data_IF_893228973664
#
_entry.id   IF_893228973664
#
_cell.length_a   1.000
_cell.length_b   1.000
_cell.length_c   1.000
_cell.angle_alpha   90.00
_cell.angle_beta   90.00
_cell.angle_gamma   90.00
#
_symmetry.space_group_name_H-M   'P 1'
#
loop_
_entity.id
_entity.type
_entity.pdbx_description
1 polymer ?
#
# COMPACT_ATOMS: atom_id res chain seq x y z
N UNK A 1 15.22 -54.78 34.18
CA UNK A 1 15.42 -54.51 32.62
C UNK A 1 14.35 -53.98 31.72
N UNK A 2 14.75 -52.42 31.61
CA UNK A 2 13.64 -51.49 31.34
C UNK A 2 14.06 -51.05 29.73
N UNK A 3 13.43 -51.67 28.93
CA UNK A 3 13.84 -51.42 27.34
C UNK A 3 13.77 -50.12 26.93
N UNK A 4 14.16 -49.23 27.04
CA UNK A 4 13.73 -47.47 26.69
C UNK A 4 13.60 -47.55 25.06
N UNK A 5 12.49 -47.44 24.79
CA UNK A 5 12.17 -47.53 23.41
C UNK A 5 12.64 -46.53 22.74
N UNK A 6 13.42 -46.80 21.63
CA UNK A 6 14.18 -46.02 21.04
C UNK A 6 13.43 -45.02 19.72
N UNK A 7 12.05 -45.40 19.30
CA UNK A 7 11.09 -44.78 18.27
C UNK A 7 10.64 -43.00 19.05
N UNK A 8 10.84 -43.02 20.29
CA UNK A 8 10.12 -41.46 20.92
C UNK A 8 11.74 -40.70 20.52
N UNK A 9 13.02 -41.11 20.08
CA UNK A 9 13.64 -39.61 20.39
C UNK A 9 13.82 -39.39 18.48
N UNK A 10 13.19 -39.39 17.75
CA UNK A 10 12.76 -39.31 16.33
C UNK A 10 11.56 -37.99 15.96
N UNK A 11 10.92 -37.48 16.95
CA UNK A 11 10.09 -36.25 16.76
C UNK A 11 10.60 -35.08 17.55
N UNK A 12 11.93 -35.27 18.11
CA UNK A 12 12.45 -33.87 18.81
C UNK A 12 12.80 -32.97 17.81
N UNK A 13 13.64 -33.33 16.90
CA UNK A 13 13.90 -31.64 15.84
C UNK A 13 12.74 -31.31 14.75
N UNK A 14 11.61 -32.31 14.73
CA UNK A 14 10.13 -31.48 13.71
C UNK A 14 9.57 -30.71 14.65
N UNK A 15 9.47 -31.08 15.66
CA UNK A 15 8.66 -30.19 16.69
C UNK A 15 9.61 -28.67 17.00
N UNK A 16 10.77 -29.01 17.18
CA UNK A 16 11.61 -27.77 17.57
C UNK A 16 12.03 -26.81 16.78
N UNK A 17 12.06 -27.23 15.15
CA UNK A 17 11.93 -26.66 13.94
C UNK A 17 10.54 -25.81 13.83
N UNK A 18 9.49 -26.65 14.10
CA UNK A 18 8.23 -25.74 13.60
C UNK A 18 8.05 -25.14 15.00
N UNK A 19 8.72 -24.65 16.08
CA UNK A 19 8.53 -23.74 17.16
C UNK A 19 9.70 -22.87 16.64
N UNK A 20 10.72 -23.11 16.29
CA UNK A 20 11.34 -21.58 15.75
C UNK A 20 10.93 -21.05 14.26
N UNK A 21 9.95 -21.65 13.39
CA UNK A 21 9.08 -20.87 12.64
C UNK A 21 8.23 -19.91 12.43
N UNK A 22 7.41 -20.55 13.75
CA UNK A 22 6.45 -19.95 14.59
C UNK A 22 6.51 -18.69 15.94
N UNK A 23 8.02 -18.52 16.15
CA UNK A 23 8.27 -17.50 16.69
C UNK A 23 9.06 -16.51 15.88
N UNK A 24 9.57 -16.85 14.94
CA UNK A 24 10.27 -16.13 13.79
C UNK A 24 9.38 -14.95 13.21
N UNK A 25 7.73 -15.60 12.77
CA UNK A 25 6.81 -14.88 12.13
C UNK A 25 5.83 -14.37 13.40
N UNK A 26 5.91 -14.46 14.45
CA UNK A 26 5.39 -13.28 15.85
C UNK A 26 6.66 -12.05 15.60
N UNK A 27 7.78 -12.62 15.79
CA UNK A 27 8.37 -11.39 16.28
C UNK A 27 8.56 -10.16 14.88
N UNK A 28 8.62 -10.69 13.56
CA UNK A 28 8.40 -10.18 12.60
C UNK A 28 7.05 -9.15 12.56
N UNK A 29 5.78 -9.78 12.76
CA UNK A 29 4.75 -9.37 13.16
C UNK A 29 4.67 -8.07 14.09
N UNK A 30 5.66 -8.01 15.44
CA UNK A 30 5.40 -7.21 15.99
C UNK A 30 6.25 -6.36 15.83
N UNK A 31 7.61 -6.48 15.31
CA UNK A 31 8.32 -5.11 14.69
C UNK A 31 7.76 -4.09 14.04
N UNK A 32 6.90 -4.97 12.52
CA UNK A 32 6.29 -4.57 11.76
C UNK A 32 5.15 -3.50 12.55
N UNK A 33 4.34 -4.02 13.85
CA UNK A 33 3.33 -2.96 14.71
C UNK A 33 3.85 -1.95 15.20
N UNK A 34 5.49 -2.03 15.66
CA UNK A 34 6.59 -1.11 16.08
C UNK A 34 6.66 0.36 15.26
N UNK A 35 6.79 -0.14 14.31
CA UNK A 35 7.33 0.60 12.69
C UNK A 35 6.26 1.42 12.54
N UNK A 36 4.89 0.41 12.12
CA UNK A 36 3.68 1.32 12.53
C UNK A 36 3.48 2.17 13.40
N UNK A 37 3.23 2.22 14.33
CA UNK A 37 3.09 2.69 15.72
C UNK A 37 4.01 4.27 15.54
N UNK A 38 5.23 4.44 15.55
CA UNK A 38 6.00 5.43 15.20
C UNK A 38 6.06 5.85 14.03
N UNK A 39 5.81 5.76 13.24
CA UNK A 39 5.60 6.66 11.90
C UNK A 39 4.35 7.49 12.04
N UNK A 40 3.07 6.59 13.27
CA UNK A 40 1.92 7.77 13.32
C UNK A 40 2.30 8.71 14.23
N UNK A 41 3.52 8.26 15.45
CA UNK A 41 3.59 8.76 16.26
C UNK A 41 4.42 10.38 15.85
N UNK A 42 5.19 9.90 15.00
CA UNK A 42 5.97 10.90 14.23
C UNK A 42 4.85 12.26 13.38
N UNK A 43 3.72 11.56 12.65
CA UNK A 43 2.98 12.10 12.03
C UNK A 43 1.99 12.90 12.84
N UNK A 44 1.49 12.19 14.04
CA UNK A 44 0.99 13.41 14.62
C UNK A 44 1.34 14.35 15.34
N UNK A 45 2.95 13.69 16.00
CA UNK A 45 3.66 15.06 16.50
C UNK A 45 3.66 16.43 15.42
N UNK A 46 4.07 15.87 13.92
CA UNK A 46 4.06 16.80 13.03
C UNK A 46 2.61 17.92 12.94
N UNK A 47 1.49 17.11 13.25
CA UNK A 47 0.39 17.52 12.94
C UNK A 47 -0.17 18.91 14.23
N UNK A 48 0.15 18.58 15.02
CA UNK A 48 0.43 19.26 16.73
C UNK A 48 1.36 20.16 16.59
N UNK A 49 2.69 20.79 16.15
CA UNK A 49 3.52 21.20 15.78
C UNK A 49 3.27 22.64 15.12
N UNK A 50 1.96 22.16 14.09
CA UNK A 50 1.58 23.38 13.24
C UNK A 50 2.29 23.16 12.18
N UNK A 51 3.29 22.74 11.41
CA UNK A 51 4.14 22.52 10.36
C UNK A 51 3.54 21.80 9.40
N UNK A 52 2.09 21.69 9.59
CA UNK A 52 1.76 20.82 8.36
C UNK A 52 0.79 21.64 7.57
N UNK A 53 0.85 21.79 6.06
CA UNK A 53 -0.13 22.68 5.47
C UNK A 53 -1.43 22.68 5.56
N UNK A 54 -2.07 21.80 6.41
CA UNK A 54 -3.75 21.49 6.73
C UNK A 54 -3.50 21.71 8.21
N UNK A 55 -5.44 21.91 7.92
CA UNK A 55 -5.87 22.01 9.64
C UNK A 55 -5.48 21.25 10.37
N UNK A 56 -5.19 21.52 11.60
CA UNK A 56 -4.56 20.10 12.90
C UNK A 56 -5.64 18.83 12.85
N UNK A 57 -7.08 19.16 13.03
CA UNK A 57 -7.86 17.93 12.90
C UNK A 57 -8.08 17.41 11.56
N UNK A 58 -8.19 18.10 10.90
CA UNK A 58 -7.80 17.42 9.18
C UNK A 58 -6.77 16.31 9.41
N UNK A 59 -5.41 17.33 9.30
CA UNK A 59 -4.18 15.95 9.67
C UNK A 59 -4.38 14.64 10.63
N UNK A 60 -4.56 15.06 11.88
CA UNK A 60 -4.83 14.21 13.27
C UNK A 60 -5.43 13.17 12.52
N UNK A 61 -6.71 13.66 12.14
CA UNK A 61 -7.60 12.34 10.90
C UNK A 61 -6.90 11.99 10.11
N UNK A 62 -6.05 12.29 9.34
CA UNK A 62 -5.53 11.68 7.81
C UNK A 62 -4.30 10.54 8.46
N UNK A 63 -3.35 11.16 9.56
CA UNK A 63 -2.83 10.44 10.73
C UNK A 63 -3.20 8.70 10.94
N UNK A 64 -4.44 8.96 11.76
CA UNK A 64 -4.81 7.97 12.09
C UNK A 64 -5.90 6.82 10.95
N UNK A 65 -6.20 7.78 9.56
CA UNK A 65 -6.62 7.04 8.72
C UNK A 65 -5.21 6.06 8.21
N UNK A 66 -4.22 6.24 8.00
CA UNK A 66 -2.74 6.20 7.23
C UNK A 66 -2.60 4.72 8.16
N UNK A 67 -2.61 4.99 9.63
CA UNK A 67 -2.48 3.88 10.68
C UNK A 67 -3.63 3.07 10.04
N UNK A 68 -4.16 3.05 9.98
CA UNK A 68 -5.72 1.92 10.08
C UNK A 68 -5.82 1.39 8.71
N UNK A 69 -5.55 1.98 7.42
CA UNK A 69 -5.24 1.36 6.19
C UNK A 69 -3.87 0.26 6.48
N UNK A 70 -2.92 0.97 7.27
CA UNK A 70 -1.89 -0.37 7.29
C UNK A 70 -1.89 -1.55 8.12
N UNK A 71 -2.96 -1.55 9.11
CA UNK A 71 -3.29 -2.52 9.94
C UNK A 71 -4.44 -3.54 9.66
N UNK A 72 -5.10 -2.93 7.92
CA UNK A 72 -5.46 -4.01 7.52
C UNK A 72 -4.96 -4.50 6.12
N UNK A 73 -4.01 -4.53 6.36
CA UNK A 73 -2.84 -5.23 5.20
C UNK A 73 -2.95 -4.69 3.96
N UNK A 74 -3.49 -3.96 3.80
CA UNK A 74 -3.57 -3.34 2.28
C UNK A 74 -2.53 -2.70 1.71
N UNK A 75 -1.54 -3.66 0.90
CA UNK A 75 -0.29 -3.08 0.47
C UNK A 75 -0.39 -2.62 -0.50
N UNK A 76 0.56 -1.24 -0.71
CA UNK A 76 0.57 -0.07 -2.15
C UNK A 76 -0.11 -1.22 -3.58
N UNK A 77 -0.50 -0.05 -3.99
CA UNK A 77 -1.42 -1.19 -5.10
C UNK A 77 -0.38 -1.28 -6.05
N UNK A 78 -0.01 -1.97 -6.99
CA UNK A 78 1.20 -2.24 -8.10
C UNK A 78 1.03 -1.75 -9.02
N UNK A 79 1.92 -1.46 -9.76
CA UNK A 79 1.84 -0.97 -11.52
C UNK A 79 0.49 -1.36 -12.49
N UNK A 80 0.52 -3.01 -12.11
CA UNK A 80 -0.31 -3.59 -13.03
C UNK A 80 -2.14 -3.48 -12.36
N UNK A 81 -1.79 -2.94 -10.78
CA UNK A 81 -3.56 -2.92 -10.45
C UNK A 81 -3.51 -1.17 -10.82
N UNK A 82 -2.16 -0.13 -10.70
CA UNK A 82 -3.41 0.80 -11.03
C UNK A 82 -2.95 1.36 -12.52
N UNK A 83 -2.44 0.34 -13.41
CA UNK A 83 -2.91 0.38 -14.41
C UNK A 83 -4.36 -0.10 -14.66
N UNK A 84 -5.08 -1.34 -14.07
CA UNK A 84 -6.49 -1.39 -14.42
C UNK A 84 -7.72 -0.39 -13.71
N UNK A 85 -6.97 0.06 -13.01
CA UNK A 85 -7.89 1.36 -12.29
C UNK A 85 -7.46 2.84 -13.09
N UNK A 86 -6.57 2.81 -13.95
CA UNK A 86 -6.75 3.66 -14.69
C UNK A 86 -7.70 4.04 -15.98
N UNK A 87 -7.58 2.65 -16.43
CA UNK A 87 -8.47 2.06 -17.01
C UNK A 87 -10.14 2.35 -17.09
N UNK A 88 -10.43 1.93 -15.84
CA UNK A 88 -11.89 1.63 -15.45
C UNK A 88 -12.05 3.09 -14.99
N UNK A 89 -11.41 4.11 -14.94
CA UNK A 89 -11.41 5.75 -14.96
C UNK A 89 -12.47 6.16 -16.11
N UNK A 90 -11.69 5.58 -17.06
CA UNK A 90 -12.69 6.07 -18.61
C UNK A 90 -13.98 5.46 -18.77
N UNK A 91 -14.69 4.64 -18.13
CA UNK A 91 -15.71 4.12 -17.70
C UNK A 91 -17.20 5.09 -18.10
N UNK A 92 -16.43 6.23 -17.34
CA UNK A 92 -17.56 7.04 -17.06
C UNK A 92 -18.23 7.98 -18.28
N UNK A 93 -17.00 7.50 -19.64
CA UNK A 93 -17.68 7.89 -20.63
C UNK A 93 -18.18 6.68 -21.46
N UNK A 94 -18.71 7.40 -22.86
CA UNK A 94 -19.63 6.52 -23.78
C UNK A 94 -18.97 7.03 -25.09
N UNK A 95 -18.84 6.07 -25.81
CA UNK A 95 -18.31 6.63 -27.65
C UNK A 95 -16.90 7.03 -27.53
N UNK A 96 -17.00 7.69 -28.76
CA UNK A 96 -15.28 8.59 -28.79
C UNK A 96 -14.70 8.92 -27.93
N UNK A 97 -15.97 9.57 -27.13
CA UNK A 97 -14.83 10.20 -25.14
C UNK A 97 -13.93 8.88 -24.52
N UNK A 98 -15.15 8.34 -24.44
CA UNK A 98 -14.15 6.83 -23.87
C UNK A 98 -12.85 5.99 -24.74
N UNK A 99 -12.78 6.14 -26.26
CA UNK A 99 -11.43 5.70 -26.95
C UNK A 99 -10.66 7.07 -26.46
N UNK A 100 -10.95 8.09 -26.75
CA UNK A 100 -10.30 9.31 -26.68
C UNK A 100 -9.43 9.23 -24.90
N UNK A 101 -9.96 8.78 -24.16
CA UNK A 101 -9.51 8.51 -22.79
C UNK A 101 -8.77 8.18 -22.52
N UNK A 102 -9.04 6.46 -23.40
CA UNK A 102 -7.93 5.53 -23.43
C UNK A 102 -6.82 5.57 -23.93
N UNK A 103 -6.70 6.41 -24.74
CA UNK A 103 -5.56 6.67 -25.65
C UNK A 103 -4.79 6.91 -24.31
N UNK A 104 -5.52 8.69 -24.28
CA UNK A 104 -4.60 9.24 -23.31
C UNK A 104 -3.72 8.42 -21.78
N UNK A 105 -4.98 7.34 -21.56
CA UNK A 105 -4.36 6.91 -20.33
C UNK A 105 -2.98 6.30 -21.28
N UNK A 106 -3.34 5.58 -22.26
CA UNK A 106 -2.26 4.68 -22.70
C UNK A 106 -0.86 5.44 -23.23
N UNK A 107 -0.84 6.81 -22.91
CA UNK A 107 0.22 7.55 -23.34
C UNK A 107 0.42 8.14 -24.63
N UNK A 108 -1.04 7.96 -25.65
CA UNK A 108 -0.66 8.90 -26.93
C UNK A 108 -1.06 10.53 -26.12
N UNK A 109 -0.48 11.61 -27.08
CA UNK A 109 -0.42 12.54 -26.83
C UNK A 109 0.75 13.43 -26.22
N UNK A 110 0.53 14.20 -25.19
CA UNK A 110 1.65 14.90 -24.31
C UNK A 110 1.42 14.80 -22.69
N UNK A 111 2.21 15.04 -22.04
CA UNK A 111 2.48 14.61 -20.58
C UNK A 111 2.74 15.77 -19.79
N UNK A 112 2.59 16.77 -19.34
CA UNK A 112 2.95 17.77 -18.25
C UNK A 112 3.10 17.69 -17.39
N UNK A 113 3.70 18.45 -15.93
CA UNK A 113 3.61 18.69 -14.62
C UNK A 113 4.26 17.23 -14.10
N UNK A 114 4.02 17.66 -12.92
CA UNK A 114 5.03 16.63 -12.11
C UNK A 114 4.38 16.32 -10.48
N UNK A 115 4.44 15.27 -9.80
CA UNK A 115 3.47 14.87 -8.41
C UNK A 115 3.65 16.30 -7.37
N UNK A 116 5.23 16.75 -7.58
CA UNK A 116 5.59 17.75 -6.21
C UNK A 116 4.97 18.77 -6.92
N UNK A 117 4.99 19.21 -8.01
CA UNK A 117 3.91 20.25 -9.05
C UNK A 117 2.69 20.65 -8.94
N UNK A 118 2.22 19.29 -7.70
CA UNK A 118 0.85 19.36 -7.80
C UNK A 118 0.02 18.63 -9.04
N UNK A 119 0.48 17.66 -9.92
CA UNK A 119 -0.37 16.92 -11.02
C UNK A 119 0.30 16.81 -12.44
N UNK A 120 0.06 15.75 -12.82
CA UNK A 120 0.25 15.41 -14.04
C UNK A 120 -1.04 15.74 -14.67
N UNK A 121 -0.47 16.37 -16.03
CA UNK A 121 -1.76 16.87 -17.14
C UNK A 121 -1.55 15.96 -18.29
N UNK A 122 -2.47 15.24 -18.78
CA UNK A 122 -2.53 14.39 -19.97
C UNK A 122 -4.04 14.82 -21.43
N UNK A 123 -3.01 14.90 -22.14
CA UNK A 123 -3.31 16.00 -23.13
C UNK A 123 -3.18 15.21 -24.35
N UNK A 124 -4.58 15.16 -25.00
CA UNK A 124 -4.80 14.49 -26.88
C UNK A 124 -5.57 15.23 -27.68
N UNK A 125 -4.92 16.08 -28.52
CA UNK A 125 -4.93 16.61 -29.69
C UNK A 125 -6.22 16.15 -30.53
N UNK A 126 -7.45 16.04 -31.31
CA UNK A 126 -8.21 15.14 -32.67
C UNK A 126 -8.53 16.42 -33.07
N UNK A 127 -8.65 16.06 -34.45
CA UNK A 127 -9.25 16.87 -35.48
C UNK A 127 -10.63 16.20 -35.28
N UNK A 128 -11.34 17.92 -35.41
CA UNK A 128 -12.44 17.87 -35.70
C UNK A 128 -13.35 17.04 -36.36
N UNK A 129 -14.14 16.32 -36.61
CA UNK A 129 -15.26 15.56 -37.20
C UNK A 129 -16.08 16.12 -37.58
#
# INVERSE_FOLDING_TARGET
MYEVNRTTRRCGPVLLAALLLLGAAAAQADAANDARQRVYQQERAHCLSGQSNQDQETCLREAGAALQQNMVGQSAPNAAQLGVDAVRRCDAFGGDARASCLARMDGQGSVQGSVEGGGILRELSEPVK
#
